data_IF_955817514371
#
_entry.id   IF_955817514371
#
_cell.length_a   1.000
_cell.length_b   1.000
_cell.length_c   1.000
_cell.angle_alpha   90.00
_cell.angle_beta   90.00
_cell.angle_gamma   90.00
#
_symmetry.space_group_name_H-M   'P 1'
#
loop_
_entity.id
_entity.type
_entity.pdbx_description
1 polymer ?
#
# COMPACT_ATOMS: atom_id res chain seq x y z
N UNK A 1 -15.02 -9.17 -31.80
CA UNK A 1 -15.86 -10.23 -30.49
C UNK A 1 -14.90 -9.96 -29.63
N UNK A 2 -14.60 -8.56 -28.64
CA UNK A 2 -13.74 -8.25 -27.66
C UNK A 2 -14.85 -8.49 -26.61
N UNK A 3 -14.92 -9.71 -25.50
CA UNK A 3 -15.63 -9.89 -24.68
C UNK A 3 -15.43 -9.36 -23.45
N UNK A 4 -16.01 -8.84 -22.61
CA UNK A 4 -15.99 -8.00 -20.97
C UNK A 4 -14.75 -7.50 -20.84
N UNK A 5 -14.76 -6.15 -20.92
CA UNK A 5 -14.18 -5.56 -19.72
C UNK A 5 -15.11 -5.59 -18.78
N UNK A 6 -14.95 -6.89 -18.12
CA UNK A 6 -15.16 -6.95 -16.27
C UNK A 6 -13.65 -6.54 -15.67
N UNK A 7 -12.91 -5.51 -15.94
CA UNK A 7 -11.85 -5.37 -14.79
C UNK A 7 -12.52 -4.24 -14.03
N UNK A 8 -12.85 -5.05 -12.42
CA UNK A 8 -13.05 -3.66 -11.71
C UNK A 8 -12.42 -3.00 -10.89
N UNK A 9 -12.34 -1.76 -12.04
CA UNK A 9 -11.95 -0.66 -11.77
C UNK A 9 -12.44 0.29 -10.40
N UNK A 10 -12.21 -0.64 -8.78
CA UNK A 10 -12.35 -0.23 -7.74
C UNK A 10 -11.01 1.34 -7.78
N UNK A 11 -11.69 2.06 -8.39
CA UNK A 11 -11.08 3.80 -8.14
C UNK A 11 -9.85 4.03 -7.30
N UNK A 12 -8.63 3.91 -8.03
CA UNK A 12 -7.76 4.57 -7.93
C UNK A 12 -7.28 5.77 -8.47
N UNK A 13 -7.60 6.43 -9.06
CA UNK A 13 -7.42 7.56 -9.87
C UNK A 13 -6.41 8.51 -9.27
N UNK A 14 -5.14 8.15 -10.19
CA UNK A 14 -3.94 8.98 -10.51
C UNK A 14 -3.03 9.60 -8.74
N UNK A 15 -3.11 8.92 -7.41
CA UNK A 15 -2.07 9.13 -6.63
C UNK A 15 -1.16 7.78 -6.92
N UNK A 16 -0.02 8.53 -7.75
CA UNK A 16 1.20 7.75 -7.29
C UNK A 16 1.30 7.63 -5.83
N UNK A 17 1.16 6.43 -5.70
CA UNK A 17 1.43 6.26 -3.51
C UNK A 17 2.61 6.03 -3.31
N UNK A 18 3.55 5.58 -3.95
CA UNK A 18 5.50 6.07 -3.99
C UNK A 18 5.71 7.44 -3.44
N UNK A 19 4.60 8.55 -4.77
CA UNK A 19 5.33 10.07 -4.25
C UNK A 19 4.38 10.36 -2.70
N UNK A 20 3.47 9.73 -1.75
CA UNK A 20 2.91 9.86 -0.68
C UNK A 20 3.89 9.60 -0.11
N UNK A 21 4.75 10.56 0.53
CA UNK A 21 6.11 10.41 0.88
C UNK A 21 6.01 10.26 1.99
N UNK A 22 5.37 9.53 2.97
CA UNK A 22 5.27 9.79 4.23
C UNK A 22 3.75 8.30 4.74
N UNK A 23 4.40 7.34 5.76
CA UNK A 23 3.21 6.37 5.86
C UNK A 23 2.11 7.39 6.51
N UNK A 24 1.82 8.09 7.08
CA UNK A 24 0.58 8.86 7.54
C UNK A 24 0.11 9.61 6.73
N UNK A 25 0.40 10.12 5.32
CA UNK A 25 -0.33 10.21 3.84
C UNK A 25 -0.94 8.66 3.74
N UNK A 26 -0.23 7.71 3.44
CA UNK A 26 -0.46 6.26 3.09
C UNK A 26 -1.61 5.71 3.65
N UNK A 27 -1.36 5.92 5.21
CA UNK A 27 -2.67 5.22 6.11
C UNK A 27 -3.89 6.34 6.12
N UNK A 28 -3.64 7.56 5.76
CA UNK A 28 -5.08 8.54 5.47
C UNK A 28 -5.30 8.29 4.52
N UNK A 29 -4.98 7.67 3.31
CA UNK A 29 -5.60 7.43 1.67
C UNK A 29 -6.26 6.11 2.26
N UNK A 30 -5.88 5.43 2.94
CA UNK A 30 -6.84 3.89 3.44
C UNK A 30 -7.96 3.97 4.34
N UNK A 31 -8.43 5.26 4.82
CA UNK A 31 -8.41 5.81 6.31
C UNK A 31 -8.50 4.71 7.44
N UNK A 32 -7.01 4.39 7.56
CA UNK A 32 -6.21 3.57 8.71
C UNK A 32 -4.95 4.44 9.47
N UNK A 33 -5.55 6.18 9.56
CA UNK A 33 -4.42 6.27 10.19
C UNK A 33 -4.46 6.35 11.60
N UNK A 34 -5.79 5.70 11.95
CA UNK A 34 -5.56 4.91 13.51
C UNK A 34 -4.40 4.20 14.22
N UNK A 35 -3.77 3.68 12.74
CA UNK A 35 -2.93 2.95 13.30
C UNK A 35 -1.08 3.05 13.58
N UNK A 36 -1.21 4.94 12.83
CA UNK A 36 0.06 5.33 12.61
C UNK A 36 1.32 5.18 13.70
N UNK A 37 0.25 5.18 14.68
CA UNK A 37 1.84 5.49 16.28
C UNK A 37 1.72 3.51 16.34
N UNK A 38 1.44 2.92 15.72
CA UNK A 38 1.69 1.22 15.58
C UNK A 38 3.16 0.86 14.65
N UNK A 39 2.54 2.00 13.61
CA UNK A 39 3.45 1.74 12.83
C UNK A 39 5.27 2.80 13.27
N UNK A 40 4.83 3.85 13.89
CA UNK A 40 5.50 4.75 14.10
C UNK A 40 6.83 4.01 15.61
N UNK A 41 5.90 3.63 16.53
CA UNK A 41 6.32 2.86 17.42
C UNK A 41 7.24 1.49 16.86
N UNK A 42 7.08 1.03 15.51
CA UNK A 42 7.81 -0.06 15.15
C UNK A 42 8.95 0.69 14.25
N UNK A 43 9.24 1.66 14.05
CA UNK A 43 10.17 2.38 13.32
C UNK A 43 10.31 2.51 11.90
N UNK A 44 8.92 2.37 11.28
CA UNK A 44 8.93 1.88 10.52
C UNK A 44 7.82 3.73 9.55
N UNK A 45 8.77 4.34 9.34
CA UNK A 45 8.77 5.95 8.95
C UNK A 45 8.67 6.26 7.55
N UNK A 46 8.80 4.81 6.70
CA UNK A 46 9.07 5.03 4.87
C UNK A 46 7.91 3.73 4.39
N UNK A 47 7.39 4.78 3.08
CA UNK A 47 6.63 3.28 2.63
C UNK A 47 7.28 2.31 2.00
N UNK A 48 8.34 2.73 1.74
CA UNK A 48 9.25 1.32 1.12
C UNK A 48 9.26 0.04 2.15
N UNK A 49 9.62 0.35 3.39
CA UNK A 49 9.99 -0.09 4.50
C UNK A 49 8.14 -1.15 4.95
N UNK A 50 7.18 -0.39 4.37
CA UNK A 50 6.26 -0.77 5.09
C UNK A 50 5.42 -1.65 3.83
N UNK A 51 5.98 -1.40 2.53
CA UNK A 51 5.78 -2.38 1.18
C UNK A 51 6.49 -3.66 1.56
N UNK A 52 7.68 -3.98 2.99
CA UNK A 52 8.23 -5.21 2.57
C UNK A 52 6.99 -6.13 3.82
N UNK A 53 6.48 -5.75 4.19
CA UNK A 53 5.45 -6.07 5.19
C UNK A 53 4.73 -7.16 4.82
N UNK A 54 4.28 -8.32 5.90
CA UNK A 54 3.60 -9.52 5.53
C UNK A 54 2.43 -9.04 6.29
N UNK A 55 1.54 -10.33 6.62
CA UNK A 55 0.06 -10.32 7.45
C UNK A 55 0.54 -11.10 8.54
N UNK A 56 1.61 -11.32 8.91
CA UNK A 56 2.34 -11.86 10.46
C UNK A 56 2.58 -10.65 11.10
N UNK A 57 3.42 -9.26 10.12
CA UNK A 57 4.07 -8.26 10.83
C UNK A 57 2.99 -7.16 11.28
N UNK A 58 2.07 -7.55 10.20
CA UNK A 58 0.36 -6.45 10.59
C UNK A 58 -0.07 -7.34 12.25
N UNK A 59 -0.12 -8.51 12.54
CA UNK A 59 0.03 -8.75 13.72
C UNK A 59 0.40 -8.16 14.66
N UNK A 60 1.72 -8.41 14.80
CA UNK A 60 2.68 -8.16 15.42
C UNK A 60 2.83 -6.74 15.71
N UNK A 61 2.24 -5.70 14.72
CA UNK A 61 2.10 -4.13 14.77
C UNK A 61 0.92 -3.94 15.83
N UNK A 62 -0.06 -4.68 16.26
CA UNK A 62 -1.38 -4.93 16.67
C UNK A 62 -2.58 -4.68 16.16
N UNK A 63 -2.37 -4.60 14.39
CA UNK A 63 -4.21 -5.00 13.64
C UNK A 63 -4.13 -5.90 13.63
N UNK A 64 -5.07 -6.69 14.01
CA UNK A 64 -5.76 -7.74 14.58
C UNK A 64 -6.82 -7.86 13.39
N UNK A 65 -7.64 -6.69 13.32
CA UNK A 65 -8.98 -7.13 12.77
C UNK A 65 -8.13 -7.47 11.33
N UNK A 66 -9.41 -8.59 10.62
CA UNK A 66 -8.57 -9.14 9.67
C UNK A 66 -9.76 -8.12 7.99
N UNK A 67 -10.29 -7.41 8.29
CA UNK A 67 -10.77 -6.54 7.55
C UNK A 67 -9.91 -5.02 7.26
N UNK A 68 -9.23 -4.78 8.40
CA UNK A 68 -8.07 -3.98 7.94
C UNK A 68 -6.94 -4.36 7.18
N UNK A 69 -6.19 -5.50 8.20
CA UNK A 69 -5.09 -6.28 7.19
C UNK A 69 -5.71 -6.10 6.12
N UNK A 70 -6.31 -6.76 5.73
CA UNK A 70 -7.17 -6.81 3.81
C UNK A 70 -6.59 -5.74 3.33
N UNK A 71 -7.06 -4.92 3.99
CA UNK A 71 -7.13 -3.00 3.24
C UNK A 71 -5.86 -2.68 3.22
N UNK A 72 -5.12 -2.93 4.33
CA UNK A 72 -3.19 -2.38 4.51
C UNK A 72 -2.64 -3.46 3.50
N UNK A 73 -2.61 -4.59 3.57
CA UNK A 73 -2.03 -5.80 2.12
C UNK A 73 -2.64 -5.52 0.89
N UNK A 74 -3.47 -5.55 0.76
CA UNK A 74 -4.20 -5.15 -0.77
C UNK A 74 -3.54 -3.54 -1.50
N UNK A 75 -3.01 -2.46 -0.40
CA UNK A 75 -2.29 -1.07 -0.58
C UNK A 75 -1.25 -1.71 -0.38
N UNK A 76 -0.35 -2.40 0.12
CA UNK A 76 0.84 -2.69 0.31
C UNK A 76 0.89 -3.58 -1.63
N UNK A 77 0.36 -4.88 -1.79
CA UNK A 77 0.56 -4.85 -2.96
C UNK A 77 0.67 -4.08 -4.17
N UNK A 78 -0.27 -2.84 -4.35
CA UNK A 78 -0.18 -1.52 -5.08
C UNK A 78 1.07 -1.27 -5.03
N UNK A 79 1.58 -0.81 -3.59
CA UNK A 79 2.91 -0.18 -3.62
C UNK A 79 4.03 -1.23 -4.75
N UNK A 80 3.60 -2.07 -3.92
CA UNK A 80 5.30 -3.20 -4.39
C UNK A 80 4.88 -3.11 -5.46
N UNK A 81 4.10 -3.19 -6.61
CA UNK A 81 3.53 -2.96 -8.43
C UNK A 81 4.07 -1.64 -8.85
N UNK A 82 3.66 -0.68 -7.98
CA UNK A 82 3.90 0.76 -8.34
C UNK A 82 5.80 1.20 -7.92
N UNK A 83 6.33 0.50 -7.01
CA UNK A 83 8.40 0.44 -6.96
C UNK A 83 8.76 -0.51 -8.17
N UNK A 84 8.01 -1.73 -8.29
CA UNK A 84 8.76 -2.56 -9.95
C UNK A 84 8.51 -1.40 -10.57
N UNK A 85 7.02 -0.90 -11.11
CA UNK A 85 6.88 -0.33 -12.66
C UNK A 85 7.67 1.47 -12.06
N UNK A 86 7.78 2.05 -11.72
CA UNK A 86 8.73 3.10 -11.31
C UNK A 86 10.51 3.27 -11.41
N UNK A 87 10.44 1.59 -11.27
CA UNK A 87 12.23 0.86 -11.64
C UNK A 87 12.06 0.44 -13.13
N UNK A 88 10.74 0.09 -14.04
CA UNK A 88 10.63 -0.34 -15.17
C UNK A 88 10.87 0.95 -16.26
N UNK A 89 9.90 1.75 -16.00
CA UNK A 89 9.77 2.99 -16.74
C UNK A 89 11.18 3.20 -17.66
N UNK A 90 12.42 3.25 -16.75
CA UNK A 90 13.70 3.56 -17.73
C UNK A 90 14.30 2.42 -17.96
N UNK A 91 13.80 1.69 -18.80
CA UNK A 91 14.57 0.58 -19.64
C UNK A 91 14.23 1.15 -21.15
N UNK A 92 12.93 1.57 -21.85
CA UNK A 92 12.98 1.78 -23.13
C UNK A 92 13.50 3.00 -23.38
N UNK A 93 14.83 3.02 -24.06
CA UNK A 93 15.48 4.00 -24.91
C UNK A 93 15.97 3.24 -26.10
#
# INVERSE_FOLDING_TARGET
MVCAQCQTALGLDSTDLTQLGSVEEWLSSLKMSRYLENFESAGLSDVQSVARLNQRDLTTLGITLVGHQKKILQSIQTLRTQLAVSMAEGFLV
#
